data_IF_127340763225
#
_entry.id   IF_127340763225
#
_cell.length_a   1.000
_cell.length_b   1.000
_cell.length_c   1.000
_cell.angle_alpha   90.00
_cell.angle_beta   90.00
_cell.angle_gamma   90.00
#
_symmetry.space_group_name_H-M   'P 1'
#
loop_
_entity.id
_entity.type
_entity.pdbx_description
1 polymer ?
#
# COMPACT_ATOMS: atom_id res chain seq x y z
N UNK A 1 -0.07 -17.38 -23.54
CA UNK A 1 -1.49 -17.00 -24.20
C UNK A 1 -1.66 -16.22 -25.30
N UNK A 2 -2.60 -16.71 -26.16
CA UNK A 2 -3.25 -15.90 -27.56
C UNK A 2 -3.62 -15.00 -27.53
N UNK A 3 -3.99 -14.11 -27.94
CA UNK A 3 -5.45 -13.52 -28.09
C UNK A 3 -6.54 -13.96 -27.85
N UNK A 4 -7.33 -15.23 -28.60
CA UNK A 4 -8.40 -15.61 -28.11
C UNK A 4 -8.02 -16.32 -26.73
N UNK A 5 -7.61 -16.74 -26.14
CA UNK A 5 -7.19 -17.41 -24.83
C UNK A 5 -7.06 -16.25 -23.73
N UNK A 6 -6.70 -15.09 -24.09
CA UNK A 6 -6.91 -14.00 -23.24
C UNK A 6 -8.17 -13.28 -23.10
N UNK A 7 -8.97 -12.99 -24.48
CA UNK A 7 -10.33 -12.33 -24.18
C UNK A 7 -11.04 -13.57 -23.90
N UNK A 8 -10.77 -14.90 -24.19
CA UNK A 8 -12.32 -15.75 -23.32
C UNK A 8 -11.64 -15.88 -21.70
N UNK A 9 -10.39 -15.24 -21.39
CA UNK A 9 -10.22 -15.52 -20.13
C UNK A 9 -10.81 -14.57 -18.99
N UNK A 10 -11.08 -13.36 -20.00
CA UNK A 10 -11.42 -12.20 -19.28
C UNK A 10 -13.09 -12.04 -19.73
N UNK A 11 -13.83 -12.90 -20.11
CA UNK A 11 -14.89 -12.96 -21.07
C UNK A 11 -16.21 -12.59 -19.66
N UNK A 12 -15.57 -13.46 -18.67
CA UNK A 12 -16.73 -13.85 -17.32
C UNK A 12 -17.10 -12.47 -16.67
N UNK A 13 -15.80 -11.94 -16.73
CA UNK A 13 -15.90 -10.34 -15.94
C UNK A 13 -16.95 -9.44 -16.71
N UNK A 14 -17.22 -9.36 -18.00
CA UNK A 14 -17.47 -8.56 -18.81
C UNK A 14 -19.03 -9.39 -19.10
N UNK A 15 -19.42 -10.31 -19.07
CA UNK A 15 -20.89 -10.72 -18.77
C UNK A 15 -21.40 -10.70 -17.57
N UNK A 16 -20.80 -10.91 -15.89
CA UNK A 16 -21.14 -10.33 -14.82
C UNK A 16 -21.40 -8.91 -14.72
N UNK A 17 -20.61 -7.54 -15.48
CA UNK A 17 -20.72 -7.19 -15.83
C UNK A 17 -22.13 -6.09 -16.65
N UNK A 18 -22.04 -6.83 -17.59
CA UNK A 18 -23.71 -6.78 -18.43
C UNK A 18 -24.90 -7.09 -17.74
N UNK A 19 -24.92 -8.11 -16.87
CA UNK A 19 -25.93 -9.03 -16.01
C UNK A 19 -26.31 -7.72 -15.37
N UNK A 20 -25.85 -6.98 -14.36
CA UNK A 20 -25.92 -6.02 -13.38
C UNK A 20 -26.05 -4.75 -14.17
N UNK A 21 -26.42 -4.88 -15.60
CA UNK A 21 -26.65 -3.69 -16.08
C UNK A 21 -25.28 -2.35 -16.38
N UNK A 22 -24.42 -2.95 -16.23
CA UNK A 22 -23.20 -2.32 -16.35
C UNK A 22 -22.64 -2.41 -17.93
N UNK A 23 -22.98 -1.85 -19.23
CA UNK A 23 -23.20 -2.17 -20.18
C UNK A 23 -21.43 -1.80 -20.88
N UNK A 24 -20.66 -3.13 -21.08
CA UNK A 24 -19.15 -3.09 -21.17
C UNK A 24 -18.85 -4.10 -22.02
N UNK A 25 -18.03 -3.89 -22.92
CA UNK A 25 -17.64 -4.94 -23.93
C UNK A 25 -15.94 -5.33 -24.18
N UNK A 26 -15.73 -6.41 -23.97
CA UNK A 26 -14.86 -7.35 -23.91
C UNK A 26 -14.13 -6.49 -25.42
N UNK A 27 -12.56 -6.24 -25.35
CA UNK A 27 -12.15 -6.07 -27.06
C UNK A 27 -10.97 -6.77 -27.20
N UNK A 28 -10.89 -7.33 -28.19
CA UNK A 28 -9.40 -8.43 -28.60
C UNK A 28 -8.31 -7.37 -27.79
N UNK A 29 -7.44 -8.25 -27.52
CA UNK A 29 -6.06 -7.55 -26.92
C UNK A 29 -5.19 -7.48 -28.13
N UNK A 30 -4.51 -6.00 -27.92
CA UNK A 30 -3.79 -5.95 -29.00
C UNK A 30 -2.18 -6.21 -28.73
N UNK A 31 -0.84 -6.56 -29.89
CA UNK A 31 0.26 -6.78 -29.43
C UNK A 31 0.71 -5.39 -28.18
N UNK A 32 1.32 -5.58 -27.24
CA UNK A 32 1.97 -4.43 -27.10
C UNK A 32 3.62 -4.48 -26.59
N UNK A 33 4.11 -3.56 -27.59
CA UNK A 33 5.68 -3.57 -27.67
C UNK A 33 6.07 -3.21 -26.26
N UNK A 34 7.32 -3.76 -25.75
CA UNK A 34 8.02 -4.20 -24.17
C UNK A 34 9.33 -2.48 -24.69
N UNK A 35 8.60 -1.60 -25.40
CA UNK A 35 9.27 -0.56 -25.63
C UNK A 35 8.56 0.38 -26.36
N UNK A 36 7.46 1.32 -25.24
CA UNK A 36 6.76 2.02 -24.97
C UNK A 36 6.83 3.20 -26.56
N UNK A 37 5.51 2.84 -27.21
CA UNK A 37 6.20 4.56 -28.81
C UNK A 37 5.92 5.75 -27.75
N UNK A 38 6.80 5.74 -28.23
CA UNK A 38 7.04 7.71 -27.99
C UNK A 38 6.20 8.29 -28.44
N UNK A 39 5.83 9.04 -26.92
CA UNK A 39 4.59 10.15 -27.29
C UNK A 39 3.14 9.38 -26.65
N UNK A 40 3.17 8.11 -26.72
CA UNK A 40 1.57 7.31 -26.02
C UNK A 40 1.64 7.31 -24.38
N UNK A 41 1.11 7.85 -23.71
CA UNK A 41 1.36 7.54 -22.00
C UNK A 41 2.15 6.19 -21.89
N UNK A 42 3.36 6.48 -21.06
CA UNK A 42 4.36 5.34 -21.37
C UNK A 42 5.69 5.13 -22.54
N UNK A 43 6.09 6.15 -22.03
CA UNK A 43 7.61 6.14 -22.95
C UNK A 43 8.38 5.72 -21.84
N UNK A 44 7.95 4.97 -21.09
CA UNK A 44 8.78 3.80 -20.27
C UNK A 44 8.75 4.76 -18.54
N UNK A 45 8.47 6.36 -18.59
CA UNK A 45 8.51 7.16 -17.18
C UNK A 45 7.98 6.34 -16.30
N UNK A 46 6.67 5.86 -16.23
CA UNK A 46 5.81 5.23 -15.52
C UNK A 46 5.17 6.61 -15.29
N UNK A 47 4.10 6.43 -13.56
CA UNK A 47 3.85 7.52 -13.31
C UNK A 47 4.68 8.14 -12.30
N UNK A 48 4.89 9.29 -11.82
CA UNK A 48 5.52 10.20 -11.52
C UNK A 48 5.07 10.27 -10.02
N UNK A 49 5.88 9.94 -9.14
CA UNK A 49 5.44 10.34 -8.10
C UNK A 49 5.34 11.82 -7.26
N UNK A 50 3.96 12.16 -7.11
CA UNK A 50 3.48 13.45 -6.85
C UNK A 50 3.78 14.12 -5.13
N UNK A 51 3.88 15.21 -4.77
CA UNK A 51 3.42 15.79 -3.58
C UNK A 51 2.11 15.61 -2.68
N UNK A 52 1.84 14.28 -2.80
CA UNK A 52 0.82 13.85 -1.99
C UNK A 52 0.82 13.28 -0.90
N UNK A 53 0.06 13.06 -0.15
CA UNK A 53 -0.24 11.95 1.11
C UNK A 53 -1.16 10.87 0.97
N UNK A 54 -0.95 10.06 1.14
CA UNK A 54 -1.67 8.70 1.14
C UNK A 54 -1.32 7.29 2.48
N UNK A 55 -2.24 6.43 1.98
CA UNK A 55 -2.05 5.71 3.21
C UNK A 55 -2.12 3.90 2.35
N UNK A 56 -1.67 3.08 2.77
CA UNK A 56 -1.80 1.62 2.10
C UNK A 56 -2.37 0.15 2.82
N UNK A 57 -2.75 0.00 2.41
CA UNK A 57 -3.18 -1.66 2.65
C UNK A 57 -3.16 -2.61 1.94
N UNK A 58 -2.45 -3.86 2.60
CA UNK A 58 -2.80 -5.22 1.89
C UNK A 58 -4.41 -5.93 1.87
N UNK A 59 -4.95 -6.44 0.94
CA UNK A 59 -5.87 -6.84 1.20
C UNK A 59 -5.97 -8.32 0.67
N UNK A 60 -6.15 -9.25 1.89
CA UNK A 60 -5.99 -10.51 1.78
C UNK A 60 -6.98 -11.42 0.60
N UNK A 61 -6.30 -12.46 -0.09
CA UNK A 61 -7.49 -13.29 -0.71
C UNK A 61 -8.80 -13.76 0.19
N UNK A 62 -8.89 -13.86 1.48
CA UNK A 62 -10.14 -14.19 2.37
C UNK A 62 -10.84 -12.48 2.48
N UNK A 63 -10.74 -11.47 1.87
CA UNK A 63 -11.51 -10.71 1.81
C UNK A 63 -12.39 -10.68 0.73
N UNK A 64 -11.90 -11.35 -0.22
CA UNK A 64 -12.79 -11.63 -1.64
C UNK A 64 -13.54 -12.89 -1.27
N UNK A 65 -13.09 -14.03 -0.64
CA UNK A 65 -13.70 -15.47 -0.86
C UNK A 65 -14.83 -15.60 0.61
N UNK A 66 -14.31 -14.54 1.54
CA UNK A 66 -15.98 -14.99 2.65
C UNK A 66 -16.81 -13.67 2.64
N UNK A 67 -17.67 -14.16 2.48
CA UNK A 67 -19.19 -13.12 2.36
C UNK A 67 -19.02 -12.19 3.00
N UNK A 68 -18.85 -12.16 4.29
CA UNK A 68 -19.12 -10.84 5.34
C UNK A 68 -17.77 -10.13 5.33
N UNK A 69 -16.25 -11.01 5.04
CA UNK A 69 -15.25 -9.91 4.82
C UNK A 69 -15.48 -8.98 3.69
N UNK A 70 -16.22 -9.91 2.61
CA UNK A 70 -15.88 -8.94 1.27
C UNK A 70 -17.22 -8.11 1.62
N UNK A 71 -17.92 -8.01 1.91
CA UNK A 71 -18.97 -7.00 2.59
C UNK A 71 -18.75 -6.10 3.15
N UNK A 72 -17.78 -5.96 3.78
CA UNK A 72 -17.06 -5.56 5.16
C UNK A 72 -15.70 -4.67 3.88
N UNK A 73 -15.39 -4.98 3.50
CA UNK A 73 -13.92 -4.69 2.27
C UNK A 73 -14.85 -3.66 1.11
N UNK A 74 -15.99 -3.98 0.95
CA UNK A 74 -16.37 -3.05 -0.55
C UNK A 74 -17.38 -1.77 0.70
N UNK A 75 -17.39 -2.21 1.36
CA UNK A 75 -18.18 -0.76 2.26
C UNK A 75 -16.80 -0.19 2.72
N UNK A 76 -16.51 -0.57 3.59
CA UNK A 76 -14.70 0.30 3.72
C UNK A 76 -13.75 1.00 2.56
N UNK A 77 -13.99 0.04 1.18
CA UNK A 77 -13.62 1.14 0.05
C UNK A 77 -14.85 2.45 -1.01
N UNK A 78 -16.00 1.73 -0.86
CA UNK A 78 -17.38 2.54 -0.69
C UNK A 78 -17.15 3.90 -0.05
N UNK A 79 -17.24 3.96 1.53
CA UNK A 79 -17.17 5.12 2.29
C UNK A 79 -16.15 5.80 1.82
N UNK A 80 -14.74 5.00 2.15
CA UNK A 80 -13.74 6.01 1.36
C UNK A 80 -13.55 6.73 0.26
N UNK A 81 -13.91 6.49 -0.89
CA UNK A 81 -14.38 7.34 -2.08
C UNK A 81 -15.25 8.09 -2.07
N UNK A 82 -16.63 8.01 -1.31
CA UNK A 82 -17.71 8.79 -1.06
C UNK A 82 -17.30 9.96 -0.03
N UNK A 83 -16.66 9.81 1.07
CA UNK A 83 -15.80 10.73 1.68
C UNK A 83 -14.57 11.60 0.86
N UNK A 84 -14.52 11.33 -0.03
CA UNK A 84 -13.42 12.46 -1.37
C UNK A 84 -12.26 11.48 -1.38
N UNK A 85 -11.74 10.53 -1.20
CA UNK A 85 -10.75 10.41 -1.18
C UNK A 85 -10.60 9.15 -2.54
N UNK A 86 -9.12 9.44 -3.43
CA UNK A 86 -9.05 8.57 -4.30
C UNK A 86 -8.32 7.55 -4.05
N UNK A 87 -9.14 6.40 -4.31
CA UNK A 87 -8.86 4.99 -4.58
C UNK A 87 -8.03 4.46 -5.36
N UNK A 88 -6.86 3.74 -5.06
CA UNK A 88 -5.80 2.84 -6.27
C UNK A 88 -5.95 1.43 -5.37
N UNK A 89 -6.02 0.70 -6.39
CA UNK A 89 -5.84 -0.60 -6.36
C UNK A 89 -4.99 -1.60 -7.42
N UNK A 90 -3.83 -2.05 -7.11
CA UNK A 90 -3.06 -2.75 -7.43
C UNK A 90 -3.14 -4.51 -7.17
N UNK A 91 -3.67 -5.42 -8.61
CA UNK A 91 -4.11 -6.80 -7.85
C UNK A 91 -2.29 -7.71 -8.40
N UNK A 92 -2.34 -8.34 -7.03
CA UNK A 92 -0.85 -9.14 -6.73
C UNK A 92 -1.80 -10.28 -6.48
N UNK A 93 -0.70 -11.18 -6.67
CA UNK A 93 -0.60 -12.73 -6.17
C UNK A 93 0.59 -13.52 -5.71
N UNK A 94 1.32 -12.94 -4.78
CA UNK A 94 3.12 -13.80 -5.11
C UNK A 94 2.86 -14.35 -3.96
N UNK A 95 1.90 -15.27 -3.79
CA UNK A 95 1.96 -16.59 -3.34
C UNK A 95 3.20 -17.34 -2.90
N UNK A 96 3.44 -18.69 -2.07
CA UNK A 96 4.52 -19.08 -1.91
C UNK A 96 5.01 -19.93 -3.26
N UNK A 97 4.54 -20.00 -3.92
CA UNK A 97 4.19 -21.30 -5.03
C UNK A 97 5.04 -20.54 -6.79
N UNK A 98 4.48 -19.23 -5.93
CA UNK A 98 4.94 -18.39 -7.51
C UNK A 98 6.08 -17.42 -7.16
N UNK A 99 5.63 -17.00 -5.74
CA UNK A 99 6.73 -15.57 -5.32
C UNK A 99 7.43 -16.08 -3.77
N UNK A 100 7.53 -17.18 -3.69
CA UNK A 100 8.43 -17.33 -2.87
C UNK A 100 9.87 -17.59 -3.58
N UNK A 101 10.51 -17.27 -2.50
CA UNK A 101 12.30 -17.28 -3.02
C UNK A 101 13.11 -18.86 -3.38
N UNK A 102 13.38 -18.88 -4.71
CA UNK A 102 14.18 -20.26 -4.90
C UNK A 102 14.46 -20.87 -4.13
N UNK A 103 13.93 -21.71 -3.94
CA UNK A 103 14.34 -23.49 -3.08
C UNK A 103 13.77 -22.98 -1.30
N UNK A 104 12.60 -22.39 -1.49
CA UNK A 104 12.33 -21.73 -0.08
C UNK A 104 12.97 -20.92 0.52
N UNK A 105 14.27 -20.65 0.52
CA UNK A 105 14.80 -19.33 1.02
C UNK A 105 13.88 -18.42 1.72
N UNK A 106 13.99 -18.09 3.02
CA UNK A 106 13.37 -17.11 4.02
C UNK A 106 14.17 -15.81 3.51
N UNK A 107 13.03 -15.05 3.46
CA UNK A 107 13.55 -13.14 3.20
C UNK A 107 12.93 -12.27 3.83
N UNK A 108 12.85 -10.85 4.24
CA UNK A 108 12.28 -10.12 4.21
C UNK A 108 11.08 -9.39 4.36
N UNK A 109 10.61 -10.07 3.36
CA UNK A 109 9.09 -9.64 2.77
C UNK A 109 8.11 -9.82 3.92
N UNK A 110 7.60 -9.09 4.29
CA UNK A 110 6.20 -9.24 5.03
C UNK A 110 5.25 -10.53 4.33
N UNK A 111 5.08 -11.54 5.45
CA UNK A 111 4.12 -12.28 5.19
C UNK A 111 2.68 -11.84 4.68
N UNK A 112 2.29 -10.83 4.97
CA UNK A 112 0.98 -10.56 4.81
C UNK A 112 0.57 -10.37 2.93
N UNK A 113 2.22 -9.96 2.24
CA UNK A 113 2.22 -10.28 1.30
C UNK A 113 1.67 -11.42 0.71
N UNK A 114 2.28 -12.82 1.06
CA UNK A 114 1.75 -14.17 0.47
C UNK A 114 0.15 -14.46 0.69
N UNK A 115 -1.04 -13.74 1.68
CA UNK A 115 -1.75 -13.61 2.14
C UNK A 115 -3.05 -12.91 0.41
N UNK A 116 -2.06 -11.44 0.63
CA UNK A 116 -2.51 -10.90 -0.44
C UNK A 116 -2.88 -10.82 -1.76
N UNK A 117 -4.34 -10.57 -2.25
CA UNK A 117 -4.61 -10.26 -3.57
C UNK A 117 -4.65 -9.04 -4.46
N UNK A 118 -5.10 -7.83 -3.32
CA UNK A 118 -4.93 -7.04 -3.66
C UNK A 118 -4.01 -5.61 -2.44
N UNK A 119 -2.83 -5.00 -3.52
CA UNK A 119 -2.24 -3.72 -2.65
C UNK A 119 -3.18 -2.57 -3.01
N UNK A 120 -3.66 -1.53 -1.99
CA UNK A 120 -4.48 -0.53 -2.31
C UNK A 120 -4.17 0.52 -1.51
N UNK A 121 -4.47 1.83 -2.32
CA UNK A 121 -3.88 2.88 -1.68
C UNK A 121 -4.91 4.12 -1.47
N UNK A 122 -4.82 4.81 -0.59
CA UNK A 122 -5.73 5.91 -0.58
C UNK A 122 -5.62 7.44 -0.19
N UNK A 123 -5.61 8.10 -1.19
CA UNK A 123 -4.73 9.70 -1.48
C UNK A 123 -5.72 10.46 -1.09
N UNK A 124 -5.30 11.36 -0.44
CA UNK A 124 -5.62 12.48 0.14
C UNK A 124 -5.27 13.37 -0.79
N UNK A 125 -6.85 14.05 -1.03
CA UNK A 125 -6.54 14.95 -2.14
C UNK A 125 -6.73 16.58 -1.67
N UNK A 126 -6.24 16.63 -0.53
CA UNK A 126 -5.94 17.79 0.53
C UNK A 126 -4.39 18.18 0.17
N UNK A 127 -4.63 19.75 -0.72
CA UNK A 127 -3.60 20.52 -0.55
C UNK A 127 -2.52 20.74 0.31
N UNK A 128 -1.39 20.28 0.59
CA UNK A 128 -1.05 20.24 2.14
C UNK A 128 0.01 21.54 2.12
N UNK A 129 0.56 21.70 1.20
CA UNK A 129 1.80 23.16 0.93
C UNK A 129 1.05 24.01 1.67
N UNK A 130 1.28 24.57 2.37
CA UNK A 130 0.72 26.11 3.06
C UNK A 130 -0.06 26.15 4.58
N UNK A 131 -0.43 24.32 4.60
CA UNK A 131 -1.34 24.62 5.99
C UNK A 131 -0.29 24.67 7.37
N UNK A 132 -1.32 24.98 8.30
CA UNK A 132 -0.57 25.19 9.28
C UNK A 132 -0.76 23.90 9.75
N UNK A 133 0.33 23.40 11.16
CA UNK A 133 0.34 22.34 11.75
C UNK A 133 -0.79 21.72 12.05
N UNK A 134 -1.81 22.31 12.70
CA UNK A 134 -3.07 21.67 12.89
C UNK A 134 -4.00 21.44 11.90
N UNK A 135 -3.94 22.70 10.77
CA UNK A 135 -5.03 21.81 9.44
C UNK A 135 -4.23 20.96 8.95
N UNK A 136 -2.73 20.36 9.10
CA UNK A 136 -2.33 19.42 8.29
C UNK A 136 -2.61 17.84 9.21
N UNK A 137 -2.54 18.51 10.49
CA UNK A 137 -3.06 17.00 11.89
C UNK A 137 -4.64 16.52 11.28
N UNK A 138 -5.49 17.85 11.50
CA UNK A 138 -6.81 17.52 10.97
C UNK A 138 -7.15 17.00 9.39
N UNK A 139 -6.42 17.17 8.52
CA UNK A 139 -6.52 16.64 7.47
C UNK A 139 -6.00 14.72 7.71
N UNK A 140 -4.77 14.90 8.24
CA UNK A 140 -4.29 13.63 8.41
C UNK A 140 -5.44 12.52 9.03
N UNK A 141 -5.57 13.52 10.61
CA UNK A 141 -6.98 12.27 10.95
C UNK A 141 -7.77 11.68 10.74
N UNK A 142 -8.62 12.86 9.32
CA UNK A 142 -9.59 12.14 8.76
C UNK A 142 -8.94 11.54 8.11
N UNK A 143 -7.92 10.73 7.19
CA UNK A 143 -7.32 10.02 6.17
C UNK A 143 -7.75 9.07 7.07
N UNK A 144 -6.51 8.71 8.62
CA UNK A 144 -6.43 7.62 9.11
C UNK A 144 -7.54 7.26 9.84
N UNK A 145 -8.94 7.92 10.30
CA UNK A 145 -9.77 7.65 10.19
C UNK A 145 -10.69 6.70 9.00
N UNK A 146 -10.32 6.91 8.08
CA UNK A 146 -10.68 5.84 6.41
C UNK A 146 -10.00 4.63 6.44
N UNK A 147 -8.42 4.84 6.81
CA UNK A 147 -7.84 4.21 7.01
C UNK A 147 -7.79 2.93 8.32
N UNK A 148 -8.82 3.32 9.13
CA UNK A 148 -8.88 2.59 10.32
C UNK A 148 -10.12 1.57 9.82
N UNK A 149 -10.63 1.51 8.89
CA UNK A 149 -12.07 1.03 8.19
C UNK A 149 -11.43 0.39 7.12
N UNK A 150 -10.30 0.02 6.77
CA UNK A 150 -9.86 -0.33 5.84
C UNK A 150 -8.73 -1.57 6.57
N UNK A 151 -8.19 -1.44 7.76
CA UNK A 151 -7.53 -2.14 8.72
C UNK A 151 -8.57 -3.03 9.77
N UNK A 152 -9.68 -2.36 9.86
CA UNK A 152 -10.75 -3.28 10.44
C UNK A 152 -11.33 -4.41 9.39
N UNK A 153 -11.23 -4.19 8.35
CA UNK A 153 -11.75 -5.18 7.24
C UNK A 153 -10.44 -6.41 6.72
N UNK A 154 -9.93 -5.65 7.38
CA UNK A 154 -8.63 -6.77 6.86
C UNK A 154 -7.55 -7.01 8.20
N UNK A 155 -8.36 -7.98 9.16
CA UNK A 155 -7.07 -8.19 10.37
C UNK A 155 -5.82 -8.60 10.13
N UNK A 156 -5.04 -8.14 11.04
CA UNK A 156 -3.72 -9.39 10.42
C UNK A 156 -3.10 -9.14 9.67
N UNK A 157 -3.45 -8.42 8.08
CA UNK A 157 -2.75 -7.86 7.08
C UNK A 157 -1.56 -7.11 7.04
N UNK A 158 -1.35 -6.07 6.24
CA UNK A 158 -0.17 -5.37 6.70
C UNK A 158 -0.48 -4.30 5.20
N UNK A 159 0.40 -3.46 5.26
CA UNK A 159 0.81 -2.49 4.33
C UNK A 159 1.94 -2.77 3.55
N UNK A 160 2.38 -1.79 2.15
CA UNK A 160 3.40 -1.75 1.62
C UNK A 160 3.97 -0.63 1.82
N UNK A 161 4.77 -0.80 2.59
CA UNK A 161 5.95 -0.01 3.73
C UNK A 161 6.71 1.09 2.40
N UNK A 162 6.81 1.05 1.02
CA UNK A 162 7.20 2.35 0.34
C UNK A 162 6.09 3.30 -0.16
N UNK A 163 5.13 2.38 0.02
CA UNK A 163 3.38 2.71 -0.54
C UNK A 163 2.44 2.96 0.64
N UNK A 164 3.34 3.96 2.14
CA UNK A 164 2.85 3.44 2.95
C UNK A 164 2.41 5.26 3.67
N UNK A 165 1.71 5.28 4.92
CA UNK A 165 1.61 6.25 5.85
C UNK A 165 2.96 6.35 6.42
N UNK A 166 3.58 7.39 6.64
CA UNK A 166 4.80 7.74 7.85
C UNK A 166 4.11 7.31 8.86
N UNK A 167 2.64 7.97 9.03
CA UNK A 167 2.15 7.87 10.38
C UNK A 167 1.30 6.59 10.87
N UNK A 168 1.87 5.39 10.09
CA UNK A 168 0.54 3.87 10.19
C UNK A 168 1.02 3.64 11.44
N UNK A 169 -0.08 3.42 12.28
CA UNK A 169 0.49 2.82 14.02
C UNK A 169 0.54 1.70 13.70
N UNK A 170 1.04 1.45 14.53
CA UNK A 170 1.98 -0.33 14.90
C UNK A 170 2.57 -0.79 13.17
N UNK A 171 3.38 0.30 12.94
CA UNK A 171 4.16 0.49 11.42
C UNK A 171 5.05 -0.68 11.02
N UNK A 172 6.29 -1.28 12.36
CA UNK A 172 6.62 -2.34 12.89
C UNK A 172 5.80 -3.65 12.38
N UNK A 173 4.91 -3.97 12.77
CA UNK A 173 4.12 -5.02 12.48
C UNK A 173 3.59 -4.92 11.28
N UNK A 174 3.09 -3.81 10.81
CA UNK A 174 2.21 -3.73 9.43
C UNK A 174 2.79 -3.46 8.70
N UNK A 175 4.38 -3.21 8.53
CA UNK A 175 5.20 -3.03 7.37
C UNK A 175 5.65 -4.42 7.47
N UNK A 176 6.02 -4.89 8.41
CA UNK A 176 7.34 -6.08 8.23
C UNK A 176 6.92 -7.01 9.16
N UNK A 177 5.48 -6.92 9.55
CA UNK A 177 4.59 -8.15 10.68
C UNK A 177 5.45 -8.68 11.70
N UNK A 178 5.50 -10.81 11.63
CA UNK A 178 6.15 -11.35 12.29
C UNK A 178 7.47 -11.42 12.24
N UNK A 179 8.16 -10.78 11.03
CA UNK A 179 9.76 -10.72 10.72
C UNK A 179 10.39 -9.18 11.42
N UNK A 180 10.01 -8.53 11.73
CA UNK A 180 10.20 -7.22 12.76
C UNK A 180 11.75 -7.42 13.59
N UNK A 181 11.31 -8.08 14.71
CA UNK A 181 12.63 -8.95 15.68
C UNK A 181 13.48 -9.33 14.82
N UNK A 182 13.73 -10.31 14.13
CA UNK A 182 14.77 -10.58 12.95
C UNK A 182 15.50 -9.71 12.62
N UNK A 183 14.75 -8.83 11.47
CA UNK A 183 15.20 -7.54 11.46
C UNK A 183 16.05 -6.41 12.33
N UNK A 184 15.40 -6.33 13.29
CA UNK A 184 15.61 -5.51 14.67
C UNK A 184 17.35 -6.53 14.75
N UNK A 185 17.61 -8.00 15.24
CA UNK A 185 18.52 -8.08 15.16
C UNK A 185 19.42 -7.81 14.45
N UNK A 186 19.03 -7.95 12.76
CA UNK A 186 20.18 -7.90 12.04
C UNK A 186 20.39 -6.08 12.01
N UNK A 187 19.73 -5.57 12.25
CA UNK A 187 20.22 -4.08 11.83
C UNK A 187 21.17 -3.39 13.35
N UNK A 188 20.80 -4.20 14.85
CA UNK A 188 21.74 -3.72 15.85
C UNK A 188 22.79 -4.76 15.77
N UNK A 189 22.81 -5.56 14.83
CA UNK A 189 24.49 -6.35 14.42
C UNK A 189 25.31 -5.76 13.23
N UNK A 190 24.38 -4.84 12.33
CA UNK A 190 25.05 -4.26 11.22
C UNK A 190 25.22 -3.14 11.19
N UNK A 191 24.56 -2.39 12.04
CA UNK A 191 24.48 -0.92 12.27
C UNK A 191 24.39 -0.34 13.93
N UNK A 192 25.17 -1.40 14.64
CA UNK A 192 25.08 -0.98 16.15
C UNK A 192 25.14 0.66 17.12
N UNK A 193 25.35 1.88 15.99
CA UNK A 193 25.69 3.01 16.33
C UNK A 193 24.43 3.43 15.41
N UNK A 194 23.22 3.10 15.04
CA UNK A 194 22.16 3.60 14.00
C UNK A 194 22.35 4.63 13.26
N UNK A 195 23.77 4.48 12.50
CA UNK A 195 24.06 5.57 11.79
C UNK A 195 23.34 5.92 10.52
N UNK A 196 22.61 4.68 10.01
CA UNK A 196 21.43 4.67 8.74
C UNK A 196 20.24 4.39 9.75
N UNK A 197 19.67 6.15 9.38
CA UNK A 197 18.18 6.37 9.95
C UNK A 197 17.15 6.57 8.44
N UNK A 198 15.73 6.08 8.32
CA UNK A 198 14.84 6.74 7.91
C UNK A 198 13.48 6.58 8.80
N UNK A 199 12.24 7.28 8.70
CA UNK A 199 11.53 7.21 9.42
C UNK A 199 10.57 6.13 9.48
N UNK A 200 10.36 5.40 9.49
CA UNK A 200 9.45 3.98 10.16
C UNK A 200 10.07 2.89 9.35
N UNK A 201 11.23 2.62 9.60
CA UNK A 201 12.32 2.10 8.98
C UNK A 201 12.62 1.21 10.55
N UNK A 202 13.62 0.01 10.05
CA UNK A 202 13.49 -0.98 11.45
C UNK A 202 14.74 -0.56 12.22
N UNK A 203 14.48 -0.38 13.22
CA UNK A 203 15.25 0.37 14.09
C UNK A 203 15.26 1.89 14.12
N UNK A 204 14.31 2.71 13.57
CA UNK A 204 13.79 3.74 13.59
C UNK A 204 13.31 4.82 14.93
N UNK A 205 12.92 3.25 15.56
CA UNK A 205 12.31 3.88 16.77
C UNK A 205 13.00 4.46 18.07
N UNK A 206 14.21 4.01 17.90
CA UNK A 206 15.28 4.28 18.73
C UNK A 206 15.84 5.87 18.58
N UNK A 207 15.28 6.86 17.59
CA UNK A 207 15.59 8.26 16.71
C UNK A 207 14.39 8.82 17.15
N UNK A 208 14.11 10.06 17.53
CA UNK A 208 13.37 10.85 17.49
C UNK A 208 13.63 12.06 16.81
N UNK A 209 12.98 12.96 15.83
CA UNK A 209 13.46 14.13 15.09
C UNK A 209 12.34 14.97 16.17
N UNK A 210 13.35 16.33 16.89
CA UNK A 210 13.30 17.60 17.28
C UNK A 210 12.64 18.58 16.65
N UNK A 211 11.20 18.26 15.87
CA UNK A 211 10.61 19.27 15.04
C UNK A 211 10.21 20.01 15.75
N UNK A 212 10.06 21.66 15.46
CA UNK A 212 9.83 22.89 15.84
C UNK A 212 8.10 22.60 15.71
N UNK A 213 7.43 22.75 14.59
CA UNK A 213 5.74 22.24 14.68
C UNK A 213 4.74 21.05 15.07
N UNK A 214 5.78 20.08 15.25
CA UNK A 214 5.32 19.13 15.80
C UNK A 214 4.99 18.05 14.61
N UNK A 215 5.05 18.72 13.02
CA UNK A 215 4.39 17.38 12.33
C UNK A 215 5.78 16.42 12.09
N UNK A 216 5.40 15.71 11.06
CA UNK A 216 6.03 14.21 11.05
C UNK A 216 7.06 14.72 9.68
N UNK A 217 7.68 15.72 10.48
CA UNK A 217 9.10 16.64 9.02
C UNK A 217 10.37 15.94 9.84
N UNK A 218 10.89 16.32 8.78
CA UNK A 218 12.64 16.28 9.20
C UNK A 218 13.20 17.46 9.32
N UNK A 219 12.65 18.27 9.60
CA UNK A 219 13.12 19.96 9.90
C UNK A 219 13.96 20.07 11.26
N UNK A 220 14.68 19.20 11.81
CA UNK A 220 15.19 19.18 13.12
C UNK A 220 16.12 18.37 13.26
N UNK A 221 16.83 18.01 14.55
CA UNK A 221 18.02 17.81 14.92
C UNK A 221 17.10 16.30 15.10
N UNK A 222 18.29 15.16 14.56
CA UNK A 222 17.97 13.77 14.62
C UNK A 222 18.65 13.44 16.18
N UNK A 223 17.51 13.03 17.41
CA UNK A 223 18.34 12.90 18.63
C UNK A 223 18.17 11.18 19.17
N UNK A 224 18.54 10.62 19.96
CA UNK A 224 18.40 9.26 20.49
C UNK A 224 16.61 9.90 21.28
N UNK A 225 15.80 8.76 20.96
CA UNK A 225 14.92 8.76 21.64
C UNK A 225 15.22 8.22 23.37
N UNK A 226 14.60 9.09 24.08
CA UNK A 226 14.15 8.83 25.78
C UNK A 226 13.96 7.37 25.67
N UNK A 227 14.64 6.69 26.99
CA UNK A 227 14.17 5.72 27.11
C UNK A 227 13.14 5.61 28.52
#
# INVERSE_FOLDING_TARGET
MTEDELFDFVQPLYDDLNAIGIRANNSRPAPASNWGSAGAAGDGTGDAPGSSRFASRLFPRANFEEPLLFAATQRAFRESVEAGYTFHGIHVAPTDAVGGSPGGADNAVSPAFRAAVMHADLFDRTRLAGLSPAAFDAAHACLDAQMQKWRAASPGSGAYFNEADLQEPDWQSAFFGAKYDALRQIKRAIDPWGLFYAPATVGSEDWVVGVADGLPSQNGPLCRASL
#
